data_IF_019382184324
#
_entry.id   IF_019382184324
#
_cell.length_a   1.000
_cell.length_b   1.000
_cell.length_c   1.000
_cell.angle_alpha   90.00
_cell.angle_beta   90.00
_cell.angle_gamma   90.00
#
_symmetry.space_group_name_H-M   'P 1'
#
loop_
_entity.id
_entity.type
_entity.pdbx_description
1 polymer ?
#
# COMPACT_ATOMS: atom_id res chain seq x y z
N UNK A 1 6.73 -3.28 -8.02
CA UNK A 1 5.45 -2.60 -8.19
C UNK A 1 4.55 -1.72 -7.33
N UNK A 2 4.20 -0.89 -6.88
CA UNK A 2 3.62 0.10 -5.83
C UNK A 2 2.47 0.43 -6.03
N UNK A 3 1.39 0.52 -4.96
CA UNK A 3 -0.05 0.52 -4.88
C UNK A 3 -0.19 1.54 -3.84
N UNK A 4 -0.92 2.04 -4.09
CA UNK A 4 -1.14 4.29 -3.72
C UNK A 4 -1.94 3.86 -2.03
N UNK A 5 -1.61 4.71 -1.42
CA UNK A 5 -2.53 4.27 -0.32
C UNK A 5 -4.05 5.57 -0.42
N UNK A 6 -5.29 5.17 0.30
CA UNK A 6 -6.68 6.07 -0.28
C UNK A 6 -6.66 7.31 -0.70
N UNK A 7 -7.36 7.16 -1.92
CA UNK A 7 -7.25 8.06 -3.07
C UNK A 7 -6.05 9.39 -3.74
N UNK A 8 -4.48 7.72 -3.31
CA UNK A 8 -3.59 8.15 -4.19
C UNK A 8 -3.40 7.43 -5.16
N UNK A 9 -2.27 7.82 -5.78
CA UNK A 9 -2.14 7.66 -7.55
C UNK A 9 -0.33 6.97 -7.46
N UNK A 10 -0.06 6.92 -8.95
CA UNK A 10 1.25 6.20 -9.60
C UNK A 10 2.16 7.63 -8.93
N UNK A 11 1.70 8.75 -9.28
CA UNK A 11 2.43 10.35 -8.93
C UNK A 11 2.90 9.69 -7.38
N UNK A 12 2.25 9.51 -6.30
CA UNK A 12 2.86 9.63 -5.19
C UNK A 12 4.14 8.65 -4.83
N UNK A 13 4.66 7.93 -5.83
CA UNK A 13 5.64 7.11 -5.49
C UNK A 13 7.02 8.03 -6.38
N UNK A 14 6.34 8.73 -6.88
CA UNK A 14 7.93 9.45 -7.67
C UNK A 14 9.17 9.88 -6.91
N UNK A 15 9.06 10.03 -5.69
CA UNK A 15 10.61 9.97 -4.84
C UNK A 15 11.13 9.31 -4.35
N UNK A 16 10.42 8.01 -4.21
CA UNK A 16 10.64 6.63 -3.97
C UNK A 16 11.67 6.53 -5.37
N UNK A 17 10.66 6.54 -6.62
CA UNK A 17 11.21 5.93 -7.70
C UNK A 17 12.70 6.37 -7.99
N UNK A 18 12.92 8.05 -7.84
CA UNK A 18 13.61 8.75 -8.41
C UNK A 18 15.29 8.32 -7.29
N UNK A 19 15.17 7.62 -5.91
CA UNK A 19 15.79 7.14 -5.24
C UNK A 19 16.24 5.55 -6.28
N UNK A 20 15.42 4.66 -6.41
CA UNK A 20 15.74 3.28 -6.17
C UNK A 20 15.75 3.37 -7.75
N UNK A 21 16.13 4.01 -8.95
CA UNK A 21 16.61 4.34 -10.61
C UNK A 21 17.67 4.35 -10.12
N UNK A 22 18.49 5.10 -9.45
CA UNK A 22 19.90 5.07 -9.29
C UNK A 22 21.17 4.32 -9.25
N UNK A 23 20.22 3.15 -8.66
CA UNK A 23 20.46 1.36 -8.65
C UNK A 23 19.96 0.57 -9.63
N UNK A 24 18.99 0.91 -10.56
CA UNK A 24 18.93 0.47 -11.72
C UNK A 24 17.97 -0.55 -11.24
N UNK A 25 16.80 0.11 -9.99
CA UNK A 25 15.59 -0.46 -9.82
C UNK A 25 14.73 0.58 -10.47
N UNK A 26 13.66 -0.62 -11.16
CA UNK A 26 12.44 -0.13 -11.58
C UNK A 26 11.27 -0.01 -10.70
N UNK A 27 10.72 1.31 -10.43
CA UNK A 27 9.58 0.96 -10.00
C UNK A 27 8.02 1.63 -10.81
N UNK A 28 7.22 0.60 -10.47
CA UNK A 28 5.98 0.84 -11.48
C UNK A 28 5.14 1.11 -10.24
N UNK A 29 4.17 2.32 -10.54
CA UNK A 29 3.40 2.60 -9.77
C UNK A 29 2.11 2.17 -10.41
N UNK A 30 0.75 1.51 -9.34
CA UNK A 30 -0.31 1.31 -9.84
C UNK A 30 -1.14 2.70 -10.49
N UNK A 31 -1.51 3.04 -11.29
CA UNK A 31 -2.51 4.01 -11.23
C UNK A 31 -3.88 3.27 -11.48
N UNK A 32 -4.86 3.64 -10.20
CA UNK A 32 -6.37 3.03 -9.92
C UNK A 32 -7.05 3.67 -10.75
N UNK A 33 -8.14 3.18 -11.57
CA UNK A 33 -9.13 3.94 -12.50
C UNK A 33 -9.99 4.50 -11.24
N UNK A 34 -10.40 5.48 -11.40
CA UNK A 34 -11.18 6.93 -10.50
C UNK A 34 -10.54 7.58 -9.73
N UNK A 35 -8.81 7.72 -10.11
CA UNK A 35 -7.52 8.13 -9.27
C UNK A 35 -7.22 9.35 -10.12
N UNK A 36 -7.12 9.22 -11.62
CA UNK A 36 -6.98 10.10 -12.52
C UNK A 36 -7.76 10.99 -12.64
N UNK A 37 -6.90 12.58 -12.90
CA UNK A 37 -7.38 13.70 -12.62
C UNK A 37 -8.00 14.29 -14.42
N UNK A 38 -7.80 13.52 -15.23
CA UNK A 38 -7.79 13.63 -16.84
C UNK A 38 -9.02 12.51 -16.89
N UNK A 39 -9.52 11.31 -16.38
CA UNK A 39 -9.92 10.54 -16.81
C UNK A 39 -11.23 10.60 -16.57
N UNK A 40 -12.05 9.78 -17.40
CA UNK A 40 -13.79 9.75 -17.22
C UNK A 40 -13.80 8.42 -15.99
N UNK A 41 -12.63 7.46 -15.91
CA UNK A 41 -12.80 6.06 -15.48
C UNK A 41 -13.32 6.03 -14.21
N UNK A 42 -14.57 4.93 -13.62
CA UNK A 42 -15.25 4.50 -12.52
C UNK A 42 -13.92 3.78 -11.96
N UNK A 43 -13.86 3.70 -10.86
CA UNK A 43 -13.37 2.68 -9.59
C UNK A 43 -13.61 1.44 -10.15
N UNK A 44 -12.81 0.67 -9.80
CA UNK A 44 -13.22 -0.87 -9.54
C UNK A 44 -13.52 -1.30 -8.84
N UNK A 45 -14.48 -2.06 -8.30
CA UNK A 45 -15.53 -2.76 -7.80
C UNK A 45 -14.99 -3.28 -6.43
N UNK A 46 -13.65 -3.87 -6.12
CA UNK A 46 -13.23 -4.82 -5.21
C UNK A 46 -11.34 -4.65 -5.82
N UNK A 47 -11.24 -4.44 -4.22
CA UNK A 47 -9.66 -5.26 -4.25
C UNK A 47 -9.50 -6.24 -5.19
N UNK A 48 -10.42 -7.65 -5.75
CA UNK A 48 -9.74 -9.15 -6.11
C UNK A 48 -9.67 -8.04 -7.42
N UNK A 49 -10.64 -7.43 -8.03
CA UNK A 49 -10.80 -7.25 -9.80
C UNK A 49 -9.53 -5.96 -9.72
N UNK A 50 -9.11 -5.23 -8.86
CA UNK A 50 -7.87 -4.61 -9.15
C UNK A 50 -6.41 -5.17 -9.02
N UNK A 51 -6.43 -6.71 -8.11
CA UNK A 51 -5.64 -7.50 -8.68
C UNK A 51 -5.67 -8.33 -9.26
N UNK A 52 -6.07 -8.82 -10.22
CA UNK A 52 -6.67 -9.02 -11.50
C UNK A 52 -6.07 -8.59 -12.16
N UNK A 53 -6.48 -7.31 -12.67
CA UNK A 53 -5.73 -6.83 -13.43
C UNK A 53 -4.55 -6.60 -13.59
N UNK A 54 -4.05 -5.90 -11.92
CA UNK A 54 -2.42 -5.67 -12.06
C UNK A 54 -1.61 -6.70 -12.26
N UNK A 55 -2.43 -8.13 -11.69
CA UNK A 55 -1.43 -9.42 -12.20
C UNK A 55 -1.65 -9.47 -13.39
N UNK A 56 -2.60 -9.51 -14.39
CA UNK A 56 -2.20 -9.29 -15.57
C UNK A 56 -1.60 -8.74 -16.39
N UNK A 57 -1.63 -7.15 -16.08
CA UNK A 57 -0.45 -6.15 -16.53
C UNK A 57 1.10 -6.86 -15.89
N UNK A 58 1.31 -7.12 -14.95
CA UNK A 58 3.09 -8.24 -14.25
C UNK A 58 3.14 -9.17 -15.32
N UNK A 59 2.12 -9.93 -15.47
CA UNK A 59 2.31 -11.48 -16.14
C UNK A 59 2.95 -11.12 -17.83
N UNK A 60 2.18 -10.05 -18.72
CA UNK A 60 2.16 -9.68 -19.81
C UNK A 60 3.18 -8.60 -19.94
N UNK A 61 3.81 -8.45 -19.44
CA UNK A 61 4.85 -6.85 -19.64
C UNK A 61 5.97 -6.60 -18.50
N UNK A 62 6.02 -7.41 -17.32
CA UNK A 62 6.94 -6.76 -16.37
C UNK A 62 7.44 -8.15 -16.40
N UNK A 63 8.93 -8.27 -16.99
CA UNK A 63 10.19 -9.31 -16.85
C UNK A 63 10.41 -9.55 -14.98
N UNK A 64 9.92 -11.31 -14.35
CA UNK A 64 10.55 -10.67 -13.76
C UNK A 64 12.46 -10.84 -12.67
N UNK A 65 12.64 -10.21 -11.72
CA UNK A 65 11.52 -10.34 -10.43
C UNK A 65 10.99 -9.02 -10.60
N UNK A 66 9.87 -9.66 -9.20
CA UNK A 66 8.96 -8.61 -9.04
C UNK A 66 8.89 -8.86 -7.38
N UNK A 67 9.08 -7.37 -6.79
CA UNK A 67 8.69 -7.13 -5.43
C UNK A 67 7.50 -6.45 -5.46
N UNK A 68 6.47 -6.44 -4.39
CA UNK A 68 5.61 -5.28 -4.67
C UNK A 68 5.37 -4.84 -2.99
N UNK A 69 4.80 -3.27 -3.27
CA UNK A 69 4.73 -2.34 -2.10
C UNK A 69 3.46 -1.84 -2.28
N UNK A 70 2.76 -2.36 -0.88
CA UNK A 70 1.45 -1.74 -0.37
C UNK A 70 1.84 -0.23 0.44
N UNK A 71 0.93 0.42 0.38
CA UNK A 71 1.01 2.01 1.07
C UNK A 71 -0.14 1.65 1.82
N UNK A 72 -0.29 2.12 3.19
CA UNK A 72 -1.91 1.93 3.76
C UNK A 72 -2.78 1.39 3.50
N UNK A 73 -3.95 1.83 2.77
CA UNK A 73 -4.78 0.73 2.28
C UNK A 73 -4.78 0.10 0.70
N UNK A 74 -3.56 0.65 0.25
CA UNK A 74 -3.11 0.11 -1.21
C UNK A 74 -2.23 -1.45 -0.47
N UNK A 75 -1.68 -1.98 0.77
CA UNK A 75 -1.40 -3.37 1.46
C UNK A 75 -2.57 -4.09 0.74
N UNK A 76 -3.86 -3.93 0.95
CA UNK A 76 -4.80 -4.44 0.19
C UNK A 76 -4.56 -5.47 -0.74
N UNK A 77 -4.44 -4.24 -1.89
CA UNK A 77 -4.23 -4.99 -3.49
C UNK A 77 -2.96 -5.53 -3.13
N UNK A 78 -1.85 -4.94 -2.85
CA UNK A 78 -0.33 -5.57 -2.98
C UNK A 78 -0.43 -6.75 -2.37
N UNK A 79 -1.26 -7.19 -1.25
CA UNK A 79 -1.55 -9.05 -0.59
C UNK A 79 -1.83 -9.63 -1.79
N UNK A 80 -2.91 -9.37 -2.44
CA UNK A 80 -4.30 -9.90 -2.97
C UNK A 80 -3.06 -10.14 -4.65
N UNK A 81 -2.46 -8.88 -5.02
CA UNK A 81 -1.76 -9.10 -6.25
C UNK A 81 -0.55 -10.12 -5.97
N UNK A 82 0.11 -10.47 -4.85
CA UNK A 82 1.01 -11.23 -4.31
C UNK A 82 0.57 -12.24 -4.73
N UNK A 83 -0.74 -12.93 -4.20
CA UNK A 83 -1.20 -13.87 -3.74
C UNK A 83 -1.64 -15.06 -5.24
N UNK A 84 -2.05 -13.83 -6.27
CA UNK A 84 -2.67 -14.04 -7.73
C UNK A 84 -1.36 -14.62 -8.49
N UNK A 85 -0.17 -14.00 -8.15
CA UNK A 85 0.98 -14.20 -8.84
C UNK A 85 1.91 -15.10 -8.51
N UNK A 86 1.71 -15.72 -7.28
CA UNK A 86 2.16 -17.01 -6.81
C UNK A 86 1.21 -18.21 -7.46
N UNK A 87 -0.01 -17.83 -7.85
CA UNK A 87 -1.05 -18.77 -8.17
C UNK A 87 -0.81 -19.01 -9.61
N UNK A 88 -0.29 -17.31 -10.39
CA UNK A 88 -0.15 -17.77 -11.84
C UNK A 88 1.82 -18.90 -11.89
N UNK A 89 1.91 -18.95 -10.94
CA UNK A 89 3.16 -19.15 -11.13
C UNK A 89 4.36 -18.10 -11.27
N UNK A 90 4.10 -16.96 -10.82
CA UNK A 90 5.09 -15.78 -10.67
C UNK A 90 5.03 -15.37 -9.57
N UNK A 91 5.52 -16.17 -8.43
CA UNK A 91 5.72 -15.30 -7.40
C UNK A 91 6.54 -14.16 -7.11
N UNK A 92 6.24 -13.11 -6.11
CA UNK A 92 6.70 -12.09 -6.31
C UNK A 92 8.36 -12.58 -4.96
N UNK A 93 9.34 -11.20 -5.10
CA UNK A 93 10.35 -11.94 -4.06
C UNK A 93 10.37 -11.22 -3.27
N UNK A 94 9.55 -10.13 -2.72
CA UNK A 94 9.26 -9.60 -1.49
C UNK A 94 7.75 -9.15 -1.84
N UNK A 95 7.08 -8.82 -0.61
CA UNK A 95 5.63 -7.94 0.07
C UNK A 95 6.41 -6.87 0.94
N UNK A 96 6.41 -5.58 0.60
CA UNK A 96 6.41 -4.68 1.75
C UNK A 96 4.82 -3.94 2.01
N UNK A 97 4.83 -3.97 3.28
CA UNK A 97 3.91 -3.46 3.76
C UNK A 97 4.35 -1.95 4.80
N UNK A 98 3.91 -1.01 4.12
CA UNK A 98 4.09 0.39 4.38
C UNK A 98 2.95 0.92 5.43
N UNK A 99 2.81 1.49 6.58
CA UNK A 99 2.05 2.34 7.29
C UNK A 99 0.61 1.37 7.25
N UNK A 100 0.98 0.27 7.48
CA UNK A 100 -0.36 -0.65 7.60
C UNK A 100 0.29 -1.45 9.21
N UNK A 101 -0.93 -1.37 10.04
CA UNK A 101 -1.03 -2.61 11.11
C UNK A 101 -2.25 -3.80 10.42
N UNK A 102 -2.06 -4.83 10.54
CA UNK A 102 -3.24 -5.76 10.81
C UNK A 102 -4.11 -5.58 11.98
N UNK A 103 -4.52 -4.60 12.36
CA UNK A 103 -5.65 -4.35 13.59
C UNK A 103 -6.37 -5.32 13.72
N UNK A 104 -7.29 -5.21 15.01
CA UNK A 104 -8.71 -5.78 15.09
C UNK A 104 -9.70 -5.05 14.07
N UNK A 105 -10.31 -5.93 13.81
CA UNK A 105 -11.71 -6.12 12.94
C UNK A 105 -12.50 -4.86 13.23
N UNK A 106 -12.96 -4.32 14.40
CA UNK A 106 -13.40 -3.33 15.36
C UNK A 106 -12.93 -1.96 14.80
N UNK A 107 -11.49 -1.82 14.84
CA UNK A 107 -10.93 -0.53 14.92
C UNK A 107 -11.20 -0.17 13.37
N UNK A 108 -11.20 -1.56 11.98
CA UNK A 108 -11.65 -1.79 11.23
C UNK A 108 -12.56 -0.96 10.04
N UNK A 109 -13.50 -1.96 11.05
CA UNK A 109 -15.17 -1.40 10.88
C UNK A 109 -15.48 0.00 11.02
N UNK A 110 -14.78 0.66 11.92
CA UNK A 110 -15.24 2.06 13.11
C UNK A 110 -14.04 2.91 11.35
N UNK A 111 -13.47 2.74 10.92
CA UNK A 111 -13.01 3.38 9.86
C UNK A 111 -13.68 3.23 8.89
N UNK A 112 -13.83 2.37 8.53
CA UNK A 112 -15.02 1.95 7.12
C UNK A 112 -16.30 2.66 7.05
N UNK A 113 -16.92 2.90 8.86
CA UNK A 113 -18.12 3.41 9.07
C UNK A 113 -18.11 5.07 8.80
N UNK A 114 -16.97 5.55 9.06
CA UNK A 114 -16.68 7.12 9.14
C UNK A 114 -16.13 7.03 7.37
N UNK A 115 -15.79 6.61 7.10
CA UNK A 115 -15.56 6.74 5.04
C UNK A 115 -16.92 6.80 4.61
N UNK A 116 -17.94 6.13 5.48
CA UNK A 116 -19.08 5.70 4.52
C UNK A 116 -20.17 6.97 4.47
N UNK A 117 -19.81 7.46 6.02
CA UNK A 117 -21.07 8.46 6.46
C UNK A 117 -19.93 9.82 5.95
N UNK A 118 -19.09 10.01 5.95
CA UNK A 118 -18.33 11.25 5.35
C UNK A 118 -18.69 12.04 4.25
N UNK A 119 -19.14 13.51 4.27
CA UNK A 119 -19.27 14.13 2.72
C UNK A 119 -18.10 14.49 2.43
N UNK A 120 -17.93 14.76 1.27
CA UNK A 120 -16.74 14.72 0.62
C UNK A 120 -15.79 16.51 1.30
N UNK A 121 -16.63 17.16 1.49
CA UNK A 121 -16.00 18.67 2.56
C UNK A 121 -15.17 17.81 3.62
N UNK A 122 -16.06 16.87 4.14
CA UNK A 122 -15.39 16.59 5.69
C UNK A 122 -14.31 15.43 5.58
N UNK A 123 -13.98 14.84 4.55
CA UNK A 123 -12.99 14.07 3.58
C UNK A 123 -11.92 14.92 3.66
N UNK A 124 -12.09 15.98 2.53
CA UNK A 124 -11.33 16.90 1.83
C UNK A 124 -10.75 17.94 3.61
N UNK A 125 -11.55 18.19 4.50
CA UNK A 125 -10.75 19.09 5.34
C UNK A 125 -9.93 18.02 6.07
N UNK A 126 -10.39 16.73 6.51
CA UNK A 126 -9.42 15.58 6.90
C UNK A 126 -8.27 15.29 6.11
N UNK A 127 -7.96 15.29 5.43
CA UNK A 127 -7.25 15.26 4.19
C UNK A 127 -6.19 16.17 4.38
N UNK A 128 -6.45 17.45 4.13
CA UNK A 128 -5.97 18.56 4.54
C UNK A 128 -5.05 18.62 5.77
N UNK A 129 -6.08 18.21 6.56
CA UNK A 129 -5.61 18.10 7.89
C UNK A 129 -4.23 17.36 8.35
N UNK A 130 -4.16 15.79 7.54
CA UNK A 130 -2.53 15.12 7.60
C UNK A 130 -1.82 15.53 6.97
N UNK A 131 -1.62 16.84 5.99
CA UNK A 131 -0.19 16.78 5.65
C UNK A 131 -0.13 15.84 4.33
N UNK A 132 -1.03 15.38 3.86
CA UNK A 132 -1.36 14.09 2.92
C UNK A 132 -0.98 14.89 1.21
N UNK A 133 -1.98 16.04 1.51
CA UNK A 133 -2.05 16.37 0.17
C UNK A 133 -1.61 17.82 0.41
N UNK A 134 -0.25 18.03 0.65
CA UNK A 134 0.19 19.47 0.31
C UNK A 134 -0.35 20.21 -0.94
N UNK A 135 -0.29 19.41 -2.09
CA UNK A 135 -1.34 19.46 -3.66
C UNK A 135 -2.28 19.88 -3.38
N UNK A 136 -3.30 19.19 -2.66
CA UNK A 136 -4.80 19.50 -2.38
C UNK A 136 -5.60 21.11 -2.19
N UNK A 137 -4.41 21.78 -1.38
CA UNK A 137 -4.70 23.50 -1.80
C UNK A 137 -4.34 24.43 -2.76
N UNK A 138 -3.66 23.25 -3.69
CA UNK A 138 -3.83 23.97 -5.12
C UNK A 138 -4.60 23.15 -6.37
N UNK A 139 -5.01 22.32 -5.67
CA UNK A 139 -6.13 21.83 -6.91
C UNK A 139 -7.61 22.45 -6.32
N UNK A 140 -7.73 22.76 -7.67
CA UNK A 140 -9.41 23.33 -8.08
C UNK A 140 -10.36 22.11 -7.05
N UNK A 141 -11.73 22.86 -6.91
CA UNK A 141 -12.82 22.14 -6.14
C UNK A 141 -13.01 20.49 -7.30
N UNK A 142 -13.38 20.55 -8.32
CA UNK A 142 -12.65 19.63 -9.06
C UNK A 142 -12.70 18.43 -8.70
N UNK A 143 -11.28 18.70 -9.04
CA UNK A 143 -10.03 17.54 -7.98
C UNK A 143 -10.14 17.23 -7.05
N UNK A 144 -10.54 17.54 -5.89
CA UNK A 144 -10.21 17.94 -4.62
C UNK A 144 -11.53 16.71 -4.59
N UNK A 145 -12.93 16.83 -4.98
CA UNK A 145 -14.09 15.71 -4.82
C UNK A 145 -13.69 14.33 -5.72
N UNK A 146 -12.78 14.73 -6.96
CA UNK A 146 -12.34 13.41 -7.66
C UNK A 146 -11.28 12.58 -6.28
N UNK A 147 -10.39 12.90 -5.51
CA UNK A 147 -9.48 12.51 -4.62
C UNK A 147 -10.89 12.24 -3.51
N UNK A 148 -12.04 12.86 -2.99
CA UNK A 148 -12.40 12.36 -1.49
C UNK A 148 -13.44 11.32 -2.24
N UNK A 149 -13.62 10.85 -3.22
CA UNK A 149 -14.60 9.91 -3.65
C UNK A 149 -13.91 8.68 -3.65
N UNK A 150 -12.79 8.96 -4.31
CA UNK A 150 -11.49 7.79 -4.65
C UNK A 150 -10.63 7.31 -3.25
N UNK A 151 -10.71 8.01 -2.11
CA UNK A 151 -10.35 8.19 -0.76
C UNK A 151 -11.65 7.36 0.04
N UNK A 152 -12.85 7.59 -0.33
CA UNK A 152 -13.58 6.79 0.57
C UNK A 152 -13.96 5.29 0.13
N UNK A 153 -13.79 5.60 -1.27
CA UNK A 153 -14.15 4.24 -2.29
C UNK A 153 -12.64 3.10 -1.66
N UNK A 154 -11.76 3.16 -1.59
CA UNK A 154 -10.43 2.50 -1.36
C UNK A 154 -10.60 2.18 0.20
N UNK A 155 -10.72 3.07 0.96
CA UNK A 155 -11.25 2.59 2.11
C UNK A 155 -12.11 1.89 2.69
N UNK A 156 -13.14 2.18 2.02
CA UNK A 156 -14.60 0.92 1.85
C UNK A 156 -14.14 -0.11 1.29
N UNK A 157 -13.10 -0.36 0.33
CA UNK A 157 -12.99 -2.10 -0.27
C UNK A 157 -11.90 -2.34 -0.15
N UNK A 158 -10.65 -1.97 0.20
CA UNK A 158 -9.71 -2.06 1.05
C UNK A 158 -9.78 -2.42 2.41
N UNK A 159 -10.66 -1.83 3.21
CA UNK A 159 -11.39 -2.68 4.52
C UNK A 159 -11.43 -3.58 4.27
N UNK A 160 -13.37 -3.79 3.21
CA UNK A 160 -13.60 -4.69 3.48
C UNK A 160 -12.58 -6.43 3.53
N UNK A 161 -11.81 -6.39 1.92
CA UNK A 161 -10.69 -6.92 1.98
C UNK A 161 -9.88 -7.69 2.67
N UNK A 162 -9.34 -6.52 3.94
CA UNK A 162 -8.29 -6.75 4.83
C UNK A 162 -9.07 -7.24 5.96
N UNK A 163 -10.03 -6.95 6.25
CA UNK A 163 -11.05 -7.47 7.50
C UNK A 163 -11.23 -9.21 6.56
N UNK A 164 -11.23 -9.65 5.79
CA UNK A 164 -11.48 -11.22 5.10
C UNK A 164 -10.07 -11.72 5.25
N UNK A 165 -9.12 -11.35 5.03
CA UNK A 165 -7.27 -11.42 5.86
C UNK A 165 -7.52 -11.58 7.17
N UNK A 166 -7.88 -11.13 8.05
CA UNK A 166 -7.93 -10.89 9.50
C UNK A 166 -8.82 -12.29 10.38
N UNK A 167 -9.85 -12.33 9.04
CA UNK A 167 -11.19 -13.18 9.40
C UNK A 167 -10.40 -14.86 9.00
N UNK A 168 -9.56 -14.96 7.87
CA UNK A 168 -9.27 -15.81 7.78
C UNK A 168 -7.27 -16.06 6.65
N UNK A 169 -6.91 -15.73 7.58
CA UNK A 169 -5.31 -15.60 7.47
C UNK A 169 -4.75 -16.33 6.58
N UNK A 170 -4.79 -17.98 6.98
CA UNK A 170 -4.21 -18.95 5.86
C UNK A 170 -4.79 -19.08 4.58
N UNK A 171 -5.66 -18.33 3.94
CA UNK A 171 -6.37 -18.22 2.94
C UNK A 171 -5.16 -17.24 2.39
N UNK A 172 -4.52 -16.27 2.81
CA UNK A 172 -3.94 -15.11 2.24
C UNK A 172 -2.19 -15.60 2.44
N UNK A 173 -1.93 -16.83 3.40
CA UNK A 173 -0.92 -16.80 3.28
C UNK A 173 0.59 -16.89 1.86
N UNK A 174 1.25 -16.40 2.37
CA UNK A 174 2.32 -15.74 1.37
C UNK A 174 4.07 -16.70 1.51
N UNK A 175 4.29 -17.17 0.74
CA UNK A 175 5.79 -17.85 1.05
C UNK A 175 6.84 -16.60 0.75
N UNK A 176 6.46 -15.45 -0.18
CA UNK A 176 7.23 -14.26 -0.20
C UNK A 176 7.67 -14.02 1.25
N UNK A 177 9.08 -13.25 1.66
CA UNK A 177 9.15 -12.46 2.91
C UNK A 177 8.79 -11.07 2.73
N UNK A 178 8.07 -10.91 3.78
CA UNK A 178 6.92 -9.83 3.93
C UNK A 178 7.76 -9.24 5.09
N UNK A 179 7.98 -7.41 4.56
CA UNK A 179 8.73 -6.48 5.46
C UNK A 179 7.92 -5.52 5.81
N UNK A 180 7.23 -5.23 6.90
CA UNK A 180 6.08 -4.29 7.74
C UNK A 180 7.26 -3.01 7.66
N UNK A 181 6.75 -2.12 7.41
CA UNK A 181 7.46 -0.98 7.52
C UNK A 181 6.77 0.04 8.00
N UNK A 182 7.14 1.19 9.24
CA UNK A 182 6.13 2.02 10.01
C UNK A 182 7.30 3.13 10.04
N UNK A 183 6.60 4.49 10.86
CA UNK A 183 7.36 5.37 10.72
C UNK A 183 6.65 5.81 12.73
N UNK A 184 7.74 5.72 13.44
CA UNK A 184 7.74 6.09 15.05
C UNK A 184 6.83 7.20 15.31
N UNK A 185 6.49 8.45 14.11
CA UNK A 185 5.73 9.58 14.05
C UNK A 185 4.41 9.45 13.79
N UNK A 186 3.96 8.25 12.91
CA UNK A 186 2.98 8.17 12.54
C UNK A 186 1.90 7.30 14.00
N UNK A 187 0.76 8.63 13.71
CA UNK A 187 -0.16 8.16 15.01
C UNK A 187 -1.14 6.65 15.02
N UNK A 188 -1.23 6.47 13.27
CA UNK A 188 -1.93 5.61 12.53
C UNK A 188 -1.56 4.02 13.07
N UNK A 189 0.17 4.00 12.95
CA UNK A 189 0.35 2.50 13.43
C UNK A 189 1.16 2.88 14.99
N UNK A 190 1.00 3.38 16.05
CA UNK A 190 1.47 3.42 17.29
C UNK A 190 1.00 2.56 17.92
N UNK A 191 0.02 1.38 18.13
CA UNK A 191 -0.16 0.73 18.42
C UNK A 191 1.09 -0.92 18.33
N UNK A 192 2.23 -0.38 17.65
CA UNK A 192 3.08 -1.33 17.13
C UNK A 192 3.50 -2.87 17.39
N UNK A 193 3.30 -2.60 19.06
CA UNK A 193 3.81 -3.37 19.40
C UNK A 193 2.86 -5.00 19.55
N UNK A 194 1.16 -4.85 19.83
CA UNK A 194 0.76 -5.41 19.84
C UNK A 194 -0.40 -5.99 18.41
N UNK A 195 -0.36 -5.15 17.67
CA UNK A 195 -1.12 -5.62 16.30
C UNK A 195 -0.32 -5.96 15.12
N UNK A 196 1.08 -5.42 15.03
CA UNK A 196 2.11 -6.17 14.19
C UNK A 196 2.48 -7.73 14.12
N UNK A 197 1.96 -8.20 15.05
CA UNK A 197 2.03 -9.69 15.29
C UNK A 197 0.50 -10.01 14.49
N UNK A 198 -0.28 -9.33 14.04
CA UNK A 198 -1.59 -9.59 13.11
C UNK A 198 -0.72 -10.24 12.17
N UNK A 199 0.18 -9.64 11.57
CA UNK A 199 0.83 -10.28 10.24
C UNK A 199 1.33 -11.69 9.94
N UNK A 200 1.58 -12.01 11.15
CA UNK A 200 2.54 -13.44 11.06
C UNK A 200 1.50 -14.76 10.97
N UNK A 201 0.36 -14.19 11.16
CA UNK A 201 -0.70 -15.42 10.07
C UNK A 201 -0.62 -15.61 8.69
N UNK A 202 0.35 -14.77 7.82
CA UNK A 202 0.02 -14.43 6.38
C UNK A 202 1.55 -14.63 6.28
N UNK A 203 2.70 -15.13 6.83
CA UNK A 203 3.82 -15.80 6.55
C UNK A 203 4.85 -15.44 7.87
N UNK A 204 5.34 -16.85 7.85
CA UNK A 204 6.11 -17.06 8.34
C UNK A 204 7.59 -16.11 8.18
N UNK A 205 7.89 -15.78 7.43
CA UNK A 205 9.10 -14.79 6.75
C UNK A 205 8.70 -13.15 7.05
N UNK A 206 9.03 -12.83 8.25
CA UNK A 206 8.39 -11.48 8.31
C UNK A 206 9.65 -10.62 9.05
N UNK A 207 9.61 -9.04 8.80
CA UNK A 207 10.64 -8.35 9.01
C UNK A 207 9.84 -6.84 9.35
N UNK A 208 10.31 -6.69 10.86
CA UNK A 208 9.84 -5.02 11.20
C UNK A 208 10.75 -4.50 10.79
N UNK A 209 10.21 -3.39 10.42
CA UNK A 209 11.42 -1.98 9.88
C UNK A 209 10.47 -0.76 10.40
N UNK A 210 11.42 0.19 11.16
CA UNK A 210 10.93 1.51 11.99
C UNK A 210 11.36 2.22 11.42
N UNK A 211 11.07 3.71 10.70
CA UNK A 211 11.43 4.39 10.55
C UNK A 211 11.68 5.94 11.90
N UNK A 212 12.82 6.08 12.05
CA UNK A 212 12.55 7.07 13.12
C UNK A 212 11.39 8.49 12.99
N UNK A 213 11.68 8.58 11.89
CA UNK A 213 10.04 9.89 11.42
C UNK A 213 9.87 9.32 10.29
N UNK A 214 8.67 10.45 9.43
CA UNK A 214 8.35 10.57 8.04
C UNK A 214 6.87 10.73 8.08
N UNK A 215 5.94 10.30 9.27
CA UNK A 215 4.74 10.24 9.43
C UNK A 215 4.04 8.96 8.49
N UNK A 216 3.01 9.07 8.33
CA UNK A 216 2.15 8.29 7.62
C UNK A 216 2.54 8.33 5.90
N UNK A 217 3.09 8.82 5.48
CA UNK A 217 3.38 9.00 4.04
C UNK A 217 4.93 9.54 3.96
N UNK A 218 5.62 8.27 4.65
CA UNK A 218 7.25 8.34 4.51
C UNK A 218 7.76 7.65 2.90
N UNK A 219 7.55 6.86 2.50
CA UNK A 219 7.20 7.08 0.87
C UNK A 219 7.59 8.26 0.18
N UNK A 220 7.10 9.60 0.68
CA UNK A 220 7.18 10.74 0.09
C UNK A 220 7.88 11.59 0.83
N UNK A 221 8.09 11.72 2.08
CA UNK A 221 8.45 12.06 3.18
C UNK A 221 10.24 11.58 3.54
N UNK A 222 10.35 10.28 3.18
CA UNK A 222 11.58 9.79 3.53
C UNK A 222 12.13 8.86 2.41
N UNK A 223 11.99 9.39 1.23
CA UNK A 223 11.92 8.71 -0.43
C UNK A 223 13.43 8.03 -0.05
N UNK A 224 14.67 8.61 0.27
CA UNK A 224 16.00 7.67 0.63
C UNK A 224 16.04 6.75 1.38
N UNK A 225 15.81 7.14 3.06
CA UNK A 225 15.59 5.89 3.58
C UNK A 225 14.69 4.55 3.15
N UNK A 226 13.25 4.99 2.62
CA UNK A 226 12.53 4.14 2.19
C UNK A 226 13.11 2.84 0.88
N UNK A 227 14.18 4.16 0.56
CA UNK A 227 14.89 3.18 -0.53
C UNK A 227 16.04 2.14 -0.16
N UNK A 228 16.35 2.46 0.66
CA UNK A 228 17.58 1.88 1.41
C UNK A 228 16.94 0.71 2.01
N UNK A 229 16.29 0.21 2.71
CA UNK A 229 15.10 -0.62 2.96
C UNK A 229 14.91 -1.43 1.43
N UNK A 230 14.36 -1.15 0.59
CA UNK A 230 13.93 -1.70 -0.50
C UNK A 230 15.54 -2.51 -1.13
N UNK A 231 16.63 -1.61 -1.48
CA UNK A 231 17.98 -2.08 -1.48
C UNK A 231 18.60 -3.48 -0.69
N UNK A 232 18.38 -3.33 0.47
CA UNK A 232 18.54 -4.00 1.45
C UNK A 232 17.72 -5.70 1.01
N UNK A 233 16.57 -5.30 0.75
CA UNK A 233 15.68 -6.50 0.51
C UNK A 233 16.24 -7.45 -0.98
N UNK A 234 16.91 -6.42 -1.98
CA UNK A 234 17.36 -7.03 -3.39
C UNK A 234 18.64 -7.67 -3.35
N UNK A 235 19.46 -7.28 -2.74
CA UNK A 235 20.69 -7.84 -2.14
C UNK A 235 20.86 -9.30 -2.65
N UNK A 236 21.61 -10.02 -3.40
CA UNK A 236 21.71 -11.40 -2.98
C UNK A 236 21.93 -12.08 -1.33
N UNK A 237 20.99 -12.73 -0.61
CA UNK A 237 21.56 -13.62 0.54
C UNK A 237 23.00 -13.98 0.16
N UNK A 238 23.74 -13.59 0.77
CA UNK A 238 25.30 -14.34 0.87
C UNK A 238 24.93 -15.57 1.65
N UNK A 239 25.40 -16.88 1.09
CA UNK A 239 25.00 -17.65 1.75
C UNK A 239 26.10 -17.79 3.60
N UNK A 240 24.95 -18.24 4.27
CA UNK A 240 25.66 -18.29 5.66
C UNK A 240 26.08 -19.62 5.60
N UNK A 241 27.94 -19.13 5.30
CA UNK A 241 28.64 -20.71 5.83
C UNK A 241 28.52 -21.10 7.13
N UNK A 242 27.92 -22.38 6.89
CA UNK A 242 27.42 -23.44 7.71
C UNK A 242 28.66 -23.95 8.47
#
# INVERSE_FOLDING_TARGET
MCFPFAGGNAVNFRPLAAELQRDGIAVLGVEPPGHDFAGDGEPMEDVPVLAQWVRDEIVAHVPAPVSVWGHSTGVAAALETARLLAEAGRPVERVYIGALLLGDTETLAAEMTRAATADDQSLLSRLRAGEVYTELAELGTERADVVARAYQHDVLTAGRHLRAVGENPEAYRLDAPVEVVVARDDAATAALTEEYGGWKAISDRITLHELTEGGHYFVRTRPAETAALVRSGCAPSTPQDQ
#
